data_IF_014882979785
#
_entry.id   IF_014882979785
#
_cell.length_a   1.000
_cell.length_b   1.000
_cell.length_c   1.000
_cell.angle_alpha   90.00
_cell.angle_beta   90.00
_cell.angle_gamma   90.00
#
_symmetry.space_group_name_H-M   'P 1'
#
loop_
_entity.id
_entity.type
_entity.pdbx_description
1 polymer ?
#
# COMPACT_ATOMS: atom_id res chain seq x y z
N UNK A 1 -4.30 17.89 10.02
CA UNK A 1 -5.69 16.73 10.50
C UNK A 1 -4.71 15.47 10.74
N UNK A 2 -4.34 14.85 9.44
CA UNK A 2 -4.12 13.01 9.54
C UNK A 2 -2.58 13.51 10.31
N UNK A 3 -1.10 14.29 10.52
CA UNK A 3 -0.26 13.79 10.83
C UNK A 3 -0.25 13.29 12.70
N UNK A 4 -1.03 14.22 13.28
CA UNK A 4 -1.50 13.84 14.83
C UNK A 4 -1.71 12.45 15.20
N UNK A 5 -2.63 12.18 14.48
CA UNK A 5 -3.13 10.68 14.36
C UNK A 5 -1.67 9.36 13.33
N UNK A 6 -1.14 10.07 12.29
CA UNK A 6 0.30 9.14 12.12
C UNK A 6 1.20 9.22 13.35
N UNK A 7 1.42 10.66 14.03
CA UNK A 7 2.50 10.43 15.46
C UNK A 7 1.90 9.19 16.28
N UNK A 8 0.32 9.26 16.48
CA UNK A 8 0.11 8.73 17.68
C UNK A 8 0.74 6.78 17.04
N UNK A 9 0.29 6.46 16.01
CA UNK A 9 0.73 5.27 15.38
C UNK A 9 2.34 4.90 15.42
N UNK A 10 2.97 6.18 15.26
CA UNK A 10 4.79 5.96 15.45
C UNK A 10 4.75 5.82 16.91
N UNK A 11 4.00 6.56 18.00
CA UNK A 11 4.56 6.24 18.89
C UNK A 11 4.17 5.07 19.74
N UNK A 12 2.71 4.74 19.59
CA UNK A 12 2.41 3.18 19.73
C UNK A 12 3.25 1.76 19.56
N UNK A 13 3.65 1.88 18.23
CA UNK A 13 4.17 0.90 17.30
C UNK A 13 5.60 0.70 17.39
N UNK A 14 6.23 2.32 17.37
CA UNK A 14 7.55 2.38 17.03
C UNK A 14 8.29 2.25 16.00
N UNK A 15 6.88 1.95 14.88
CA UNK A 15 7.38 1.67 13.27
C UNK A 15 7.47 3.35 12.47
N UNK A 16 7.95 3.52 11.35
CA UNK A 16 8.00 4.22 10.26
C UNK A 16 6.90 4.41 9.68
N UNK A 17 5.66 5.17 9.61
CA UNK A 17 4.62 5.89 9.12
C UNK A 17 4.23 6.62 7.72
N UNK A 18 3.98 5.97 7.06
CA UNK A 18 3.63 6.45 5.63
C UNK A 18 2.07 6.51 5.37
N UNK A 19 1.67 7.77 4.86
CA UNK A 19 0.76 8.44 4.04
C UNK A 19 0.80 8.49 2.68
N UNK A 20 -0.12 7.54 1.42
CA UNK A 20 0.08 7.88 0.33
C UNK A 20 -1.31 8.23 0.12
N UNK A 21 -1.27 8.99 -1.37
CA UNK A 21 -2.48 8.80 -2.19
C UNK A 21 -2.65 8.33 -3.36
N UNK A 22 -3.78 7.67 -3.87
CA UNK A 22 -3.54 7.02 -5.10
C UNK A 22 -3.82 8.15 -6.42
N UNK A 23 -3.29 8.12 -7.48
CA UNK A 23 -2.85 8.78 -8.43
C UNK A 23 -2.86 8.24 -9.77
N UNK A 24 -3.52 8.01 -10.54
CA UNK A 24 -3.88 7.18 -12.00
C UNK A 24 -3.02 5.65 -11.13
N UNK A 25 -2.69 4.79 -12.27
CA UNK A 25 -2.17 3.37 -11.60
C UNK A 25 -1.20 3.42 -10.10
N UNK A 26 -0.62 4.59 -9.91
CA UNK A 26 0.53 4.76 -8.87
C UNK A 26 0.00 5.02 -7.30
N UNK A 27 0.69 5.03 -6.18
CA UNK A 27 0.73 5.66 -5.25
C UNK A 27 1.60 6.90 -5.33
N UNK A 28 1.27 8.13 -4.49
CA UNK A 28 2.40 8.92 -4.34
C UNK A 28 2.20 9.04 -2.98
N UNK A 29 3.81 8.90 -2.56
CA UNK A 29 3.61 9.50 -0.68
C UNK A 29 3.72 10.81 -0.51
N UNK A 30 2.91 10.97 0.26
CA UNK A 30 2.78 12.33 0.97
C UNK A 30 3.40 13.02 2.23
N UNK A 31 3.23 11.96 3.14
CA UNK A 31 3.66 12.17 4.55
C UNK A 31 4.18 10.86 5.02
N UNK A 32 5.62 11.39 5.32
CA UNK A 32 6.72 10.42 5.92
C UNK A 32 6.74 10.80 7.56
N UNK A 33 6.41 9.87 8.53
CA UNK A 33 7.34 9.94 10.47
C UNK A 33 8.03 8.81 10.22
N UNK A 34 9.34 9.16 10.32
CA UNK A 34 10.59 7.97 10.37
C UNK A 34 10.29 7.88 11.91
N UNK A 35 10.99 6.34 11.86
CA UNK A 35 11.00 5.59 13.65
C UNK A 35 12.76 6.01 13.48
N UNK A 36 13.13 5.70 15.17
CA UNK A 36 14.98 5.61 14.89
C UNK A 36 15.12 4.36 15.14
N UNK A 37 13.46 3.82 15.01
CA UNK A 37 14.16 2.19 15.98
C UNK A 37 13.53 1.19 15.00
N UNK A 38 13.20 1.75 13.73
CA UNK A 38 12.84 0.76 12.27
C UNK A 38 13.92 0.79 11.25
N UNK A 39 14.00 -0.02 10.25
CA UNK A 39 14.81 -0.23 9.08
C UNK A 39 14.70 1.29 8.72
N UNK A 40 16.27 1.86 7.83
CA UNK A 40 15.93 3.37 7.23
C UNK A 40 15.13 2.69 5.90
N UNK A 41 13.89 3.23 5.52
CA UNK A 41 13.79 2.85 4.45
C UNK A 41 13.87 4.44 3.18
N UNK A 42 14.76 4.35 2.36
CA UNK A 42 15.12 5.62 1.53
C UNK A 42 13.60 5.99 0.66
N UNK A 43 12.84 6.25 1.19
CA UNK A 43 11.40 6.87 0.72
C UNK A 43 11.33 8.52 1.54
N UNK A 44 10.93 9.44 -0.32
CA UNK A 44 10.93 10.85 0.25
C UNK A 44 9.41 11.36 -0.24
N UNK A 45 8.84 12.11 0.46
CA UNK A 45 7.58 12.87 -0.09
C UNK A 45 7.99 12.87 -1.45
N UNK A 46 6.72 12.56 -2.52
CA UNK A 46 6.53 13.10 -3.95
C UNK A 46 7.07 11.57 -4.85
N UNK A 47 7.79 10.20 -4.31
CA UNK A 47 7.89 9.70 -4.70
C UNK A 47 6.60 8.52 -5.06
N UNK A 48 7.29 8.10 -6.20
CA UNK A 48 5.78 7.03 -7.12
C UNK A 48 6.11 5.40 -6.71
N UNK A 49 4.64 4.71 -6.27
CA UNK A 49 5.46 3.62 -5.93
C UNK A 49 4.09 2.34 -6.82
N UNK A 50 4.13 1.26 -7.04
CA UNK A 50 2.68 0.54 -7.51
C UNK A 50 2.19 0.18 -6.49
N UNK A 51 0.94 -0.26 -7.32
CA UNK A 51 -0.10 -0.32 -6.35
C UNK A 51 -0.40 -1.89 -5.91
N UNK A 52 0.38 -2.76 -6.83
CA UNK A 52 0.06 -4.58 -6.25
C UNK A 52 1.03 -5.19 -5.23
N UNK A 53 1.77 -4.47 -5.23
CA UNK A 53 2.95 -5.36 -4.45
C UNK A 53 3.18 -4.24 -3.25
N UNK A 54 2.18 -2.85 -2.35
CA UNK A 54 2.45 -2.38 -1.20
C UNK A 54 0.77 -2.81 -0.57
N UNK A 55 1.70 -2.49 0.75
CA UNK A 55 0.36 -2.88 1.56
C UNK A 55 -0.61 -1.83 1.59
N UNK A 56 0.05 -0.34 1.07
CA UNK A 56 -1.22 0.86 0.90
C UNK A 56 -2.06 0.59 -0.53
N UNK A 57 -1.13 0.13 -1.19
CA UNK A 57 -1.76 -0.51 -2.53
C UNK A 57 -3.05 -1.29 -2.77
N UNK A 58 -2.62 -2.39 -2.30
CA UNK A 58 -3.45 -3.51 -2.02
C UNK A 58 -4.59 -3.00 -1.57
N UNK A 59 -4.62 -2.22 -0.05
CA UNK A 59 -5.72 -1.81 0.80
C UNK A 59 -6.40 -0.65 -0.41
N UNK A 60 -5.85 -0.08 -1.48
CA UNK A 60 -6.43 1.31 -2.12
C UNK A 60 -7.21 0.12 -3.54
N UNK A 61 -6.55 -0.88 -3.85
CA UNK A 61 -7.33 -1.65 -5.27
C UNK A 61 -8.26 -2.44 -4.52
N UNK A 62 -8.46 -2.87 -3.42
CA UNK A 62 -9.66 -4.00 -2.69
C UNK A 62 -10.74 -3.40 -2.88
N UNK A 63 -10.90 -1.65 -2.42
CA UNK A 63 -12.18 -0.83 -2.63
C UNK A 63 -12.39 -0.42 -3.83
N UNK A 64 -11.54 -0.58 -4.97
CA UNK A 64 -12.15 0.19 -6.33
C UNK A 64 -13.45 -0.87 -7.22
N UNK A 65 -13.90 -0.18 -7.59
CA UNK A 65 -15.42 -0.71 -8.24
C UNK A 65 -14.49 -1.82 -9.25
N UNK A 66 -15.31 -3.12 -9.28
CA UNK A 66 -15.23 -4.05 -10.11
C UNK A 66 -14.93 -3.93 -11.38
N UNK A 67 -14.88 -2.37 -11.94
CA UNK A 67 -14.50 -1.92 -13.77
C UNK A 67 -13.22 -0.98 -13.59
N UNK A 68 -12.97 -0.54 -12.55
CA UNK A 68 -11.78 0.48 -12.09
C UNK A 68 -10.54 -1.10 -11.85
N UNK A 69 -10.81 -1.84 -11.38
CA UNK A 69 -9.51 -3.12 -10.42
C UNK A 69 -9.42 -3.46 -12.20
N UNK A 70 -10.61 -4.19 -12.72
CA UNK A 70 -10.49 -4.38 -13.99
C UNK A 70 -9.88 -4.29 -15.04
N UNK A 71 -9.99 -2.81 -15.37
CA UNK A 71 -8.88 -1.75 -16.12
C UNK A 71 -7.59 -1.29 -15.26
N UNK A 72 -7.36 -1.30 -14.00
CA UNK A 72 -5.80 -1.63 -13.52
C UNK A 72 -5.26 -2.99 -13.64
N UNK A 73 -5.99 -4.32 -13.79
CA UNK A 73 -4.98 -5.20 -13.71
C UNK A 73 -4.81 -5.33 -15.25
N UNK A 74 -5.60 -4.96 -16.29
CA UNK A 74 -5.09 -5.05 -17.74
C UNK A 74 -4.24 -3.95 -18.30
N UNK A 75 -4.39 -2.66 -17.24
CA UNK A 75 -3.16 -2.01 -18.04
C UNK A 75 -1.57 -1.74 -17.25
N UNK A 76 -1.90 -2.44 -16.21
CA UNK A 76 -0.53 -2.50 -15.46
C UNK A 76 0.03 -3.68 -15.22
N UNK A 77 2.22 -3.52 -15.90
CA UNK A 77 2.91 -4.53 -15.98
C UNK A 77 3.38 -4.64 -14.95
N UNK A 78 2.84 -6.17 -13.97
CA UNK A 78 2.85 -6.03 -12.90
C UNK A 78 4.69 -6.86 -12.72
N UNK A 79 5.51 -5.99 -12.69
CA UNK A 79 7.11 -6.37 -12.82
C UNK A 79 7.18 -7.14 -10.81
N UNK A 80 8.27 -8.47 -11.30
CA UNK A 80 8.26 -9.15 -10.08
C UNK A 80 9.58 -8.80 -9.25
N UNK A 81 9.58 -7.86 -8.29
CA UNK A 81 10.46 -6.97 -7.46
C UNK A 81 11.17 -8.46 -6.57
N UNK A 82 10.40 -9.25 -6.36
CA UNK A 82 10.75 -9.90 -5.16
C UNK A 82 9.88 -11.42 -5.28
N UNK A 83 10.57 -13.02 -4.90
CA UNK A 83 10.01 -13.67 -4.73
C UNK A 83 8.17 -13.80 -4.49
N UNK A 84 8.32 -13.23 -3.72
CA UNK A 84 6.51 -12.90 -3.07
C UNK A 84 6.03 -12.06 -3.92
N UNK A 85 6.43 -11.37 -4.73
CA UNK A 85 5.32 -10.28 -5.80
C UNK A 85 4.41 -10.89 -6.39
N UNK A 86 3.47 -11.03 -6.15
CA UNK A 86 2.25 -11.05 -6.58
C UNK A 86 2.19 -10.35 -8.53
N UNK A 87 2.41 -11.43 -9.13
CA UNK A 87 1.79 -10.81 -10.82
C UNK A 87 1.29 -11.09 -11.66
N UNK A 88 0.23 -12.23 -11.27
CA UNK A 88 -0.63 -12.71 -11.48
C UNK A 88 -1.80 -12.08 -11.36
N UNK A 89 -2.80 -11.35 -12.06
CA UNK A 89 -4.27 -10.92 -12.18
C UNK A 89 -5.13 -11.62 -11.37
N UNK A 90 -5.35 -12.77 -11.33
CA UNK A 90 -6.11 -13.70 -10.54
C UNK A 90 -5.66 -13.82 -9.49
N UNK A 91 -4.15 -13.97 -9.28
CA UNK A 91 -4.27 -13.61 -7.25
C UNK A 91 -3.94 -12.99 -6.96
N UNK A 92 -3.84 -11.78 -7.28
CA UNK A 92 -4.29 -10.80 -6.89
C UNK A 92 -5.69 -10.41 -6.66
N UNK A 93 -6.60 -10.54 -7.65
CA UNK A 93 -8.11 -10.74 -7.25
C UNK A 93 -8.32 -11.31 -5.78
N UNK A 94 -7.88 -12.13 -5.81
CA UNK A 94 -8.14 -13.15 -4.64
C UNK A 94 -7.60 -12.80 -3.58
N UNK A 95 -6.62 -11.87 -3.62
CA UNK A 95 -5.94 -11.18 -2.65
C UNK A 95 -6.43 -10.23 -1.61
N UNK A 96 -6.79 -9.45 -2.66
CA UNK A 96 -7.98 -8.00 -2.68
C UNK A 96 -8.85 -8.59 -1.89
N UNK A 97 -9.29 -9.69 -2.28
CA UNK A 97 -10.89 -10.47 -1.46
C UNK A 97 -10.67 -10.37 -0.37
N UNK A 98 -9.52 -11.43 0.35
CA UNK A 98 -8.72 -10.96 1.41
C UNK A 98 -8.90 -9.91 2.63
N UNK A 99 -7.79 -9.04 1.58
CA UNK A 99 -8.01 -7.42 2.18
C UNK A 99 -9.65 -7.09 2.61
N UNK A 100 -10.21 -7.22 1.79
CA UNK A 100 -11.62 -6.54 1.92
C UNK A 100 -12.36 -7.20 2.92
N UNK A 101 -11.98 -8.11 3.32
CA UNK A 101 -12.70 -9.08 4.31
C UNK A 101 -12.12 -9.20 5.99
N UNK A 102 -10.57 -8.57 5.86
CA UNK A 102 -10.29 -8.57 7.00
C UNK A 102 -9.74 -6.93 7.20
N UNK A 103 -10.34 -5.86 6.41
CA UNK A 103 -10.09 -4.65 6.45
C UNK A 103 -9.04 -3.71 6.61
N UNK A 104 -7.57 -4.57 6.17
CA UNK A 104 -6.26 -4.22 6.16
C UNK A 104 -5.64 -5.44 5.13
N UNK A 105 -3.72 -4.64 4.34
CA UNK A 105 -3.25 -5.48 3.25
C UNK A 105 -2.20 -5.65 4.36
N UNK A 106 -1.27 -6.51 3.95
CA UNK A 106 -0.08 -6.63 4.57
C UNK A 106 0.74 -6.76 3.21
N UNK A 107 1.99 -6.11 2.92
CA UNK A 107 3.30 -6.32 2.00
C UNK A 107 3.80 -7.48 2.63
N UNK A 108 3.89 -8.55 2.42
CA UNK A 108 4.58 -9.85 2.91
C UNK A 108 5.85 -9.64 1.92
N UNK A 109 7.17 -8.95 2.15
CA UNK A 109 8.17 -8.71 0.97
C UNK A 109 8.27 -8.76 -0.36
N UNK A 110 6.68 -8.14 -1.00
CA UNK A 110 6.33 -8.25 -1.93
C UNK A 110 7.13 -6.84 -3.06
N UNK A 111 7.32 -6.01 -2.01
CA UNK A 111 7.53 -4.84 -2.46
C UNK A 111 9.47 -4.58 -2.91
N UNK A 112 9.77 -4.95 -1.38
CA UNK A 112 11.30 -4.94 -1.18
C UNK A 112 11.33 -5.77 -0.19
N UNK A 113 12.60 -6.95 -0.49
CA UNK A 113 12.62 -8.26 0.94
C UNK A 113 13.37 -7.69 2.06
N UNK A 114 13.27 -8.63 3.23
CA UNK A 114 12.98 -8.23 4.21
C UNK A 114 12.20 -6.97 4.64
N UNK A 115 11.61 -6.26 4.22
CA UNK A 115 10.26 -5.44 4.66
C UNK A 115 9.34 -5.77 4.60
N UNK A 116 8.29 -6.00 5.70
CA UNK A 116 6.93 -6.19 5.93
C UNK A 116 6.31 -5.21 6.11
N UNK A 117 5.19 -4.30 5.50
CA UNK A 117 4.06 -3.10 5.69
C UNK A 117 2.92 -4.02 5.63
N UNK A 118 2.06 -3.30 6.97
CA UNK A 118 0.24 -3.45 7.23
C UNK A 118 0.10 -2.26 6.75
N UNK A 119 -1.24 -1.71 6.03
CA UNK A 119 -1.96 -0.93 5.64
C UNK A 119 -3.35 -1.07 5.52
N UNK A 120 -3.95 0.35 5.64
CA UNK A 120 -5.18 0.09 5.84
C UNK A 120 -5.78 1.80 4.57
N UNK A 121 -6.71 1.33 4.21
CA UNK A 121 -7.24 2.84 3.52
C UNK A 121 -8.32 3.62 3.93
N UNK A 122 -8.10 4.84 3.60
CA UNK A 122 -8.78 6.07 4.27
C UNK A 122 -9.66 6.64 3.43
N UNK A 123 -10.85 6.40 3.45
CA UNK A 123 -11.84 6.90 2.14
C UNK A 123 -12.06 8.52 2.18
N UNK A 124 -12.11 9.40 1.17
CA UNK A 124 -13.24 10.42 1.48
C UNK A 124 -14.53 10.49 2.25
N UNK A 125 -14.52 11.89 1.62
CA UNK A 125 -16.14 11.95 1.96
C UNK A 125 -17.23 11.12 1.22
N UNK A 126 -16.87 10.97 -0.06
CA UNK A 126 -17.83 10.01 -0.99
C UNK A 126 -17.15 8.56 -0.66
N UNK A 127 -16.93 7.96 -0.34
CA UNK A 127 -16.52 6.72 0.26
C UNK A 127 -15.64 6.01 -0.87
#
# INVERSE_FOLDING_TARGET
MARSYLMEILLQTGQTVHMVIKEGFEGVYIEKLESFRSLPMILRTGMRAPLYCTAFGKSILAYLSHEELKKYISSVAAKKKTPNTITNGKVLKMELQKVRKQGYAIDNEENEQEVTCIGNLILNHKG
#
